data_IF_547349707575
#
_entry.id   IF_547349707575
#
_cell.length_a   1.000
_cell.length_b   1.000
_cell.length_c   1.000
_cell.angle_alpha   90.00
_cell.angle_beta   90.00
_cell.angle_gamma   90.00
#
_symmetry.space_group_name_H-M   'P 1'
#
loop_
_entity.id
_entity.type
_entity.pdbx_description
1 polymer ?
#
# COMPACT_ATOMS: atom_id res chain seq x y z
N UNK A 1 -1.91 3.51 1.53
CA UNK A 1 -3.03 3.65 0.41
C UNK A 1 -3.76 2.48 0.01
N UNK A 2 -4.81 2.46 0.64
CA UNK A 2 -5.87 1.10 0.51
C UNK A 2 -6.45 0.59 -0.86
N UNK A 3 -5.63 -0.36 -0.94
CA UNK A 3 -5.62 -1.41 -2.14
C UNK A 3 -6.71 -2.82 -2.10
N UNK A 4 -7.47 -3.03 -2.79
CA UNK A 4 -8.28 -4.11 -2.97
C UNK A 4 -8.05 -4.96 -4.30
N UNK A 5 -7.49 -6.35 -4.06
CA UNK A 5 -7.39 -7.28 -5.09
C UNK A 5 -9.14 -8.07 -5.90
N UNK A 6 -9.12 -7.93 -6.97
CA UNK A 6 -10.35 -7.95 -7.55
C UNK A 6 -9.94 -8.97 -8.80
N UNK A 7 -10.85 -9.86 -8.76
CA UNK A 7 -10.29 -11.00 -10.35
C UNK A 7 -9.15 -11.19 -10.57
N UNK A 8 -8.26 -11.17 -9.39
CA UNK A 8 -6.68 -11.09 -10.30
C UNK A 8 -5.83 -9.88 -10.15
N UNK A 9 -6.82 -8.55 -10.46
CA UNK A 9 -6.08 -6.90 -10.54
C UNK A 9 -5.97 -6.33 -8.88
N UNK A 10 -5.23 -5.41 -9.01
CA UNK A 10 -4.63 -4.52 -7.91
C UNK A 10 -5.65 -3.11 -8.47
N UNK A 11 -6.54 -3.04 -7.46
CA UNK A 11 -7.28 -1.50 -7.98
C UNK A 11 -7.21 -0.72 -6.56
N UNK A 12 -6.92 0.30 -6.61
CA UNK A 12 -7.15 1.41 -5.51
C UNK A 12 -8.70 2.07 -5.22
N UNK A 13 -8.46 2.33 -4.04
CA UNK A 13 -9.78 1.99 -3.67
C UNK A 13 -10.08 3.63 -3.35
N UNK A 14 -11.20 4.51 -3.57
CA UNK A 14 -11.96 5.67 -3.46
C UNK A 14 -11.67 6.28 -2.10
N UNK A 15 -11.18 7.05 -2.04
CA UNK A 15 -10.89 8.29 -0.67
C UNK A 15 -12.58 8.04 0.15
N UNK A 16 -12.56 8.40 1.08
CA UNK A 16 -14.10 8.26 2.09
C UNK A 16 -14.31 9.60 1.47
N UNK A 17 -14.07 11.04 1.60
CA UNK A 17 -14.20 12.03 0.74
C UNK A 17 -14.31 12.38 -0.75
N UNK A 18 -13.85 11.22 -1.23
CA UNK A 18 -14.51 11.43 -2.76
C UNK A 18 -15.28 10.77 -2.83
N UNK A 19 -16.07 9.78 -2.18
CA UNK A 19 -17.06 9.21 -1.88
C UNK A 19 -18.48 9.55 -1.66
N UNK A 20 -17.68 11.02 -0.48
CA UNK A 20 -19.24 11.56 0.26
C UNK A 20 -19.55 12.48 -0.72
N UNK A 21 -18.03 13.50 -1.69
CA UNK A 21 -18.21 14.08 -2.80
C UNK A 21 -19.33 13.66 -3.91
N UNK A 22 -19.19 12.67 -4.18
CA UNK A 22 -19.55 12.24 -5.47
C UNK A 22 -21.19 11.64 -5.21
N UNK A 23 -21.61 11.87 -4.19
CA UNK A 23 -22.85 11.76 -3.38
C UNK A 23 -23.69 12.48 -3.39
N UNK A 24 -23.03 13.81 -2.69
CA UNK A 24 -23.58 15.42 -2.84
C UNK A 24 -23.49 15.90 -4.15
N UNK A 25 -22.56 15.38 -5.45
CA UNK A 25 -22.52 16.29 -6.54
C UNK A 25 -23.32 15.33 -7.37
N UNK A 26 -24.18 13.86 -6.94
CA UNK A 26 -25.23 13.38 -7.79
C UNK A 26 -26.42 14.45 -6.87
N UNK A 27 -26.09 14.16 -5.78
CA UNK A 27 -27.85 15.27 -5.17
C UNK A 27 -28.09 16.55 -5.86
N UNK A 28 -27.01 17.38 -5.34
CA UNK A 28 -26.86 18.66 -6.05
C UNK A 28 -27.36 18.79 -7.83
N UNK A 29 -27.12 17.40 -8.48
CA UNK A 29 -27.66 17.69 -9.75
C UNK A 29 -28.95 17.32 -9.82
N UNK A 30 -29.47 16.42 -8.96
CA UNK A 30 -30.94 15.86 -8.91
C UNK A 30 -31.74 17.49 -8.49
N UNK A 31 -31.11 17.47 -7.21
CA UNK A 31 -31.61 19.42 -6.77
C UNK A 31 -31.61 20.04 -8.00
N UNK A 32 -31.00 20.17 -9.06
CA UNK A 32 -30.71 21.29 -10.48
C UNK A 32 -31.38 20.65 -11.14
N UNK A 33 -32.09 19.52 -11.83
CA UNK A 33 -33.03 19.25 -12.80
C UNK A 33 -34.36 19.97 -12.17
N UNK A 34 -34.53 19.43 -10.24
CA UNK A 34 -35.84 19.41 -10.23
C UNK A 34 -36.17 20.88 -10.37
N UNK A 35 -35.02 22.10 -9.61
CA UNK A 35 -35.59 23.35 -9.87
C UNK A 35 -36.00 23.82 -11.81
N UNK A 36 -35.09 23.13 -12.47
CA UNK A 36 -35.52 23.30 -13.45
C UNK A 36 -37.01 22.85 -14.14
N UNK A 37 -37.32 21.45 -13.46
CA UNK A 37 -38.73 21.12 -13.28
C UNK A 37 -39.74 21.89 -12.80
N UNK A 38 -39.35 22.43 -11.58
CA UNK A 38 -40.66 23.38 -11.60
C UNK A 38 -40.84 24.80 -11.76
N UNK A 39 -39.20 25.42 -12.29
CA UNK A 39 -39.49 26.71 -13.09
C UNK A 39 -40.30 26.81 -14.06
N UNK A 40 -39.96 25.14 -15.32
CA UNK A 40 -41.09 24.72 -16.37
C UNK A 40 -42.55 25.28 -16.14
N UNK A 41 -42.71 24.06 -14.59
CA UNK A 41 -44.27 23.83 -14.27
C UNK A 41 -44.49 25.75 -13.96
N UNK A 42 -43.98 26.32 -13.47
CA UNK A 42 -44.40 27.79 -12.97
C UNK A 42 -44.59 28.47 -13.95
N UNK A 43 -43.61 28.54 -14.85
CA UNK A 43 -44.15 28.92 -16.76
C UNK A 43 -45.45 28.49 -17.53
N UNK A 44 -45.28 27.28 -17.56
CA UNK A 44 -46.90 26.57 -17.89
C UNK A 44 -47.98 27.01 -16.95
N UNK A 45 -48.24 27.16 -15.47
CA UNK A 45 -49.18 27.63 -15.27
C UNK A 45 -49.23 29.56 -15.09
N UNK A 46 -48.40 30.17 -15.47
CA UNK A 46 -48.44 31.57 -15.55
C UNK A 46 -48.91 31.66 -17.16
N UNK A 47 -48.48 31.39 -18.04
CA UNK A 47 -49.02 30.91 -19.40
C UNK A 47 -50.37 30.54 -19.45
N UNK A 48 -50.97 29.11 -18.81
CA UNK A 48 -51.86 29.01 -19.91
C UNK A 48 -52.94 28.36 -18.30
N UNK A 49 -53.04 29.47 -17.21
CA UNK A 49 -53.85 29.75 -16.22
C UNK A 49 -55.28 30.61 -17.07
N UNK A 50 -56.39 29.46 -17.21
CA UNK A 50 -57.55 30.19 -17.78
C UNK A 50 -57.99 30.32 -16.13
N UNK A 51 -58.82 31.50 -15.68
CA UNK A 51 -59.37 32.10 -14.07
C UNK A 51 -60.19 31.10 -13.95
N UNK A 52 -61.05 30.42 -15.26
CA UNK A 52 -62.13 29.48 -14.43
C UNK A 52 -61.89 28.12 -14.12
N UNK A 53 -60.79 27.57 -14.54
CA UNK A 53 -60.57 26.08 -15.04
C UNK A 53 -60.11 26.06 -13.16
N UNK A 54 -58.91 27.14 -12.30
CA UNK A 54 -58.87 26.90 -10.96
C UNK A 54 -59.80 27.28 -10.06
N UNK A 55 -61.15 27.79 -10.38
CA UNK A 55 -61.79 27.71 -9.26
C UNK A 55 -63.00 26.76 -9.45
N UNK A 56 -62.94 26.01 -10.14
CA UNK A 56 -63.67 24.46 -10.04
C UNK A 56 -63.14 22.95 -9.52
N UNK A 57 -61.65 23.38 -9.86
CA UNK A 57 -61.26 21.49 -9.18
C UNK A 57 -59.96 22.10 -7.59
N UNK A 58 -59.51 23.26 -7.65
CA UNK A 58 -59.26 24.02 -6.15
C UNK A 58 -57.33 23.77 -6.64
N UNK A 59 -56.88 22.64 -7.80
CA UNK A 59 -55.67 22.67 -7.93
C UNK A 59 -55.70 22.54 -9.22
N UNK A 60 -54.82 23.28 -9.58
CA UNK A 60 -54.18 23.53 -11.49
C UNK A 60 -53.68 22.33 -11.95
N UNK A 61 -54.15 21.33 -12.69
CA UNK A 61 -53.71 19.97 -13.62
C UNK A 61 -52.33 19.83 -13.97
N UNK A 62 -51.81 20.55 -14.11
CA UNK A 62 -50.31 21.00 -14.16
C UNK A 62 -50.09 20.81 -13.60
N UNK A 63 -49.64 22.12 -12.03
CA UNK A 63 -49.32 21.76 -10.59
C UNK A 63 -49.28 20.19 -10.42
N UNK A 64 -50.51 19.38 -10.49
CA UNK A 64 -50.04 18.17 -10.00
C UNK A 64 -49.40 17.16 -10.85
N UNK A 65 -49.44 17.35 -12.26
CA UNK A 65 -48.62 16.68 -13.06
C UNK A 65 -47.35 16.82 -12.77
N UNK A 66 -46.67 18.19 -12.33
CA UNK A 66 -45.38 18.52 -12.12
C UNK A 66 -45.01 17.83 -10.83
N UNK A 67 -45.41 17.28 -9.95
CA UNK A 67 -45.37 16.91 -8.09
C UNK A 67 -45.29 16.01 -8.76
N UNK A 68 -46.27 15.02 -9.62
CA UNK A 68 -45.95 13.48 -9.57
C UNK A 68 -44.54 13.70 -10.65
N UNK A 69 -44.08 14.50 -11.15
CA UNK A 69 -43.01 14.06 -12.57
C UNK A 69 -41.71 14.08 -11.38
N UNK A 70 -42.23 15.16 -10.51
CA UNK A 70 -41.01 15.92 -9.35
C UNK A 70 -40.44 13.92 -8.49
N UNK A 71 -41.81 13.62 -7.97
CA UNK A 71 -41.82 12.33 -7.37
C UNK A 71 -40.67 10.96 -7.47
N UNK A 72 -41.29 10.90 -9.44
CA UNK A 72 -40.74 9.79 -10.16
C UNK A 72 -39.11 10.54 -10.34
N UNK A 73 -39.11 11.55 -10.73
CA UNK A 73 -37.87 11.75 -10.64
C UNK A 73 -36.68 11.58 -9.59
N UNK A 74 -37.38 12.24 -8.51
CA UNK A 74 -36.56 11.75 -7.20
C UNK A 74 -36.46 9.85 -7.00
N UNK A 75 -38.21 9.14 -7.32
CA UNK A 75 -37.29 7.71 -7.29
C UNK A 75 -36.24 7.12 -8.37
N UNK A 76 -36.27 7.50 -9.39
CA UNK A 76 -35.50 7.66 -10.74
C UNK A 76 -33.93 7.63 -9.88
N UNK A 77 -34.10 8.78 -9.80
CA UNK A 77 -32.52 9.43 -9.30
C UNK A 77 -31.51 8.65 -8.30
N UNK A 78 -32.71 8.22 -7.22
CA UNK A 78 -32.48 7.82 -6.15
C UNK A 78 -31.93 6.01 -6.19
N UNK A 79 -32.99 5.47 -7.05
CA UNK A 79 -32.82 4.25 -7.72
C UNK A 79 -31.56 3.27 -8.46
N UNK A 80 -31.68 4.35 -9.26
CA UNK A 80 -31.08 4.35 -11.04
C UNK A 80 -29.78 5.10 -11.20
N UNK A 81 -29.72 5.84 -10.39
CA UNK A 81 -28.35 6.45 -11.27
C UNK A 81 -27.37 5.95 -11.38
N UNK A 82 -27.23 5.07 -10.18
CA UNK A 82 -25.77 4.31 -9.80
C UNK A 82 -25.62 3.29 -11.34
N UNK A 83 -26.70 2.07 -11.68
CA UNK A 83 -27.05 1.44 -13.13
C UNK A 83 -26.37 1.95 -13.96
N UNK A 84 -26.33 2.85 -14.36
CA UNK A 84 -25.51 3.42 -15.89
C UNK A 84 -24.54 2.97 -16.32
N UNK A 85 -24.16 2.41 -17.94
CA UNK A 85 -23.08 1.55 -18.21
C UNK A 85 -21.71 2.25 -17.92
N UNK A 86 -21.60 3.49 -17.78
CA UNK A 86 -20.08 4.17 -17.80
C UNK A 86 -19.93 3.95 -16.20
N UNK A 87 -20.23 3.27 -15.12
CA UNK A 87 -19.71 3.02 -13.92
C UNK A 87 -20.02 3.66 -12.95
N UNK A 88 -21.29 4.50 -12.67
CA UNK A 88 -22.25 5.37 -11.99
C UNK A 88 -22.27 6.38 -12.22
N UNK A 89 -23.26 7.08 -10.73
CA UNK A 89 -23.68 8.28 -11.13
C UNK A 89 -22.63 9.73 -11.63
N UNK A 90 -23.42 10.93 -11.86
CA UNK A 90 -22.89 11.99 -12.72
C UNK A 90 -21.99 12.87 -11.88
N UNK A 91 -22.02 12.58 -10.41
CA UNK A 91 -20.84 12.82 -9.72
C UNK A 91 -19.40 11.65 -9.54
N UNK A 92 -19.86 10.54 -9.56
CA UNK A 92 -18.79 9.82 -10.12
C UNK A 92 -17.97 9.69 -10.98
N UNK A 93 -18.68 10.04 -12.11
CA UNK A 93 -17.86 10.34 -12.90
C UNK A 93 -17.09 11.40 -13.02
N UNK A 94 -17.91 12.79 -12.75
CA UNK A 94 -16.74 13.50 -12.12
C UNK A 94 -15.76 13.38 -11.45
N UNK A 95 -15.38 12.61 -10.38
CA UNK A 95 -14.56 12.35 -9.79
C UNK A 95 -14.03 11.15 -9.95
N UNK A 96 -13.63 10.04 -11.57
CA UNK A 96 -13.15 9.34 -11.76
C UNK A 96 -13.42 7.82 -10.94
N UNK A 97 -14.88 7.94 -10.62
CA UNK A 97 -15.12 6.68 -9.63
C UNK A 97 -15.29 5.52 -10.33
N UNK A 98 -15.26 4.65 -10.03
CA UNK A 98 -16.10 3.56 -11.07
C UNK A 98 -16.34 2.67 -9.64
N UNK A 99 -17.60 1.88 -9.89
CA UNK A 99 -18.07 0.85 -9.03
C UNK A 99 -17.81 -0.64 -9.82
N UNK A 100 -17.19 -1.34 -8.82
CA UNK A 100 -16.74 -2.36 -9.44
C UNK A 100 -17.12 -4.03 -8.47
N UNK A 101 -17.94 -4.96 -9.16
CA UNK A 101 -18.22 -6.43 -8.51
C UNK A 101 -16.87 -7.18 -7.77
N UNK A 102 -17.53 -7.36 -6.62
CA UNK A 102 -15.70 -7.91 -5.56
C UNK A 102 -15.86 -9.56 -6.23
N UNK A 103 -16.86 -10.18 -7.29
CA UNK A 103 -16.82 -11.65 -7.71
C UNK A 103 -16.02 -11.35 -8.80
N UNK A 104 -16.34 -10.63 -10.01
CA UNK A 104 -15.99 -11.13 -11.27
C UNK A 104 -14.86 -9.39 -11.98
N UNK A 105 -14.78 -8.55 -10.92
CA UNK A 105 -14.35 -7.35 -11.54
C UNK A 105 -15.35 -6.38 -12.49
N UNK A 106 -16.25 -7.14 -12.87
CA UNK A 106 -17.26 -6.14 -13.55
C UNK A 106 -17.99 -4.80 -13.01
N UNK A 107 -18.56 -4.45 -13.84
CA UNK A 107 -19.39 -3.24 -13.64
C UNK A 107 -20.66 -3.59 -12.85
N UNK A 108 -20.69 -3.11 -12.03
CA UNK A 108 -22.40 -3.06 -11.06
C UNK A 108 -23.52 -3.00 -11.64
N UNK A 109 -23.98 -3.62 -12.31
CA UNK A 109 -25.95 -3.87 -12.86
C UNK A 109 -26.51 -3.11 -12.18
N UNK A 110 -27.63 -2.71 -12.55
CA UNK A 110 -28.99 -1.74 -12.45
C UNK A 110 -29.48 -2.80 -10.76
N UNK A 111 -29.59 -4.68 -10.91
CA UNK A 111 -29.54 -5.00 -9.49
C UNK A 111 -28.65 -4.54 -8.37
N UNK A 112 -27.54 -5.11 -9.02
CA UNK A 112 -26.51 -4.22 -7.58
C UNK A 112 -26.97 -2.71 -7.12
N UNK A 113 -26.68 -1.64 -7.87
CA UNK A 113 -27.27 -0.73 -7.86
C UNK A 113 -28.52 -0.47 -6.76
N UNK A 114 -29.67 -1.05 -6.96
CA UNK A 114 -30.85 -1.40 -6.52
C UNK A 114 -30.42 -1.86 -4.72
N UNK A 115 -29.86 -3.03 -4.56
CA UNK A 115 -29.28 -3.47 -3.63
C UNK A 115 -28.50 -2.11 -2.92
N UNK A 116 -28.27 -1.54 -3.14
CA UNK A 116 -26.84 -1.00 -2.52
C UNK A 116 -27.54 0.44 -1.83
N UNK A 117 -28.72 0.95 -2.91
CA UNK A 117 -29.63 2.10 -2.65
C UNK A 117 -30.75 1.79 -1.67
N UNK A 118 -31.23 0.71 -2.14
CA UNK A 118 -31.85 0.13 -0.40
C UNK A 118 -31.78 0.09 0.66
N UNK A 119 -29.98 -0.12 0.70
CA UNK A 119 -29.48 0.06 2.32
C UNK A 119 -29.73 1.59 2.39
N UNK A 120 -29.56 2.33 2.12
CA UNK A 120 -29.33 4.09 2.03
C UNK A 120 -30.66 4.42 2.74
N UNK A 121 -31.93 3.66 2.61
CA UNK A 121 -32.81 4.21 3.33
C UNK A 121 -32.46 4.30 4.88
N UNK A 122 -31.74 3.40 5.08
CA UNK A 122 -30.99 3.43 6.84
C UNK A 122 -30.16 4.98 6.63
N UNK A 123 -30.16 5.66 6.18
CA UNK A 123 -29.14 6.98 6.46
C UNK A 123 -29.08 7.66 7.75
N UNK A 124 -28.84 7.82 8.96
CA UNK A 124 -26.59 7.48 8.91
C UNK A 124 -26.46 6.80 8.91
N UNK A 125 -27.00 5.11 9.44
CA UNK A 125 -26.25 4.35 9.63
C UNK A 125 -25.34 3.30 8.70
N UNK A 126 -25.85 3.71 7.71
CA UNK A 126 -25.43 2.91 6.02
C UNK A 126 -23.80 3.37 6.30
N UNK A 127 -23.46 4.90 6.13
CA UNK A 127 -22.21 5.62 6.19
C UNK A 127 -21.31 5.04 7.62
N UNK A 128 -21.94 4.93 8.68
CA UNK A 128 -20.93 3.95 10.04
C UNK A 128 -20.12 3.19 8.98
N UNK A 129 -20.61 1.89 8.72
CA UNK A 129 -19.96 0.81 7.98
C UNK A 129 -19.13 0.99 6.86
N UNK A 130 -18.90 3.02 6.17
CA UNK A 130 -17.72 3.04 5.45
C UNK A 130 -16.12 3.18 6.22
N UNK A 131 -16.77 3.68 7.82
CA UNK A 131 -15.47 3.69 8.28
C UNK A 131 -14.83 2.38 8.79
N UNK A 132 -15.40 1.27 8.12
CA UNK A 132 -14.64 -0.17 8.48
C UNK A 132 -13.08 -0.24 7.42
N UNK A 133 -12.33 -0.83 7.71
CA UNK A 133 -11.39 -1.50 6.67
C UNK A 133 -11.23 -1.54 5.32
N UNK A 134 -12.59 -2.17 4.84
CA UNK A 134 -12.88 -2.11 3.55
C UNK A 134 -13.54 -0.69 2.57
N UNK A 135 -13.72 0.28 3.65
CA UNK A 135 -13.58 1.03 3.28
C UNK A 135 -15.57 0.66 1.91
N UNK A 136 -16.27 0.23 2.80
CA UNK A 136 -17.45 -0.43 2.13
C UNK A 136 -18.75 0.20 3.09
N UNK A 137 -20.06 0.93 2.37
CA UNK A 137 -21.29 1.03 2.95
C UNK A 137 -21.87 -0.17 3.23
N UNK A 138 -22.74 -0.33 4.43
CA UNK A 138 -23.57 -1.63 4.07
C UNK A 138 -24.45 -2.26 3.13
N UNK A 139 -24.69 -0.90 1.94
CA UNK A 139 -25.68 -0.77 0.94
C UNK A 139 -24.25 -2.06 -0.21
N UNK A 140 -23.05 -1.35 0.23
CA UNK A 140 -21.78 -1.63 -1.12
C UNK A 140 -21.19 -3.17 -0.30
N UNK A 141 -21.66 -3.68 1.12
CA UNK A 141 -21.76 -5.00 1.48
C UNK A 141 -22.32 -5.89 0.90
N UNK A 142 -23.85 -5.41 1.29
CA UNK A 142 -24.99 -5.79 0.86
C UNK A 142 -24.88 -6.63 -0.57
N UNK A 143 -24.22 -5.38 -1.76
CA UNK A 143 -24.79 -6.02 -3.22
C UNK A 143 -22.89 -6.73 -3.37
N UNK A 144 -22.41 -6.61 -2.44
CA UNK A 144 -20.87 -7.91 -2.72
C UNK A 144 -19.86 -6.59 -3.99
N UNK A 145 -19.94 -5.15 -3.73
CA UNK A 145 -19.42 -4.29 -4.28
C UNK A 145 -18.25 -3.45 -3.55
N UNK A 146 -17.56 -2.68 -4.77
CA UNK A 146 -16.55 -1.46 -4.40
C UNK A 146 -16.26 -0.63 -5.03
N UNK A 147 -16.04 0.97 -4.37
CA UNK A 147 -15.60 1.60 -5.45
C UNK A 147 -13.88 2.35 -5.40
N UNK A 148 -13.86 2.15 -6.74
CA UNK A 148 -12.52 2.19 -7.08
C UNK A 148 -12.30 3.77 -7.80
N UNK A 149 -10.89 4.30 -8.01
CA UNK A 149 -10.39 5.87 -8.42
C UNK A 149 -10.31 5.33 -9.99
N UNK A 150 -10.05 5.74 -10.99
CA UNK A 150 -9.72 5.52 -12.65
C UNK A 150 -8.60 6.39 -12.82
N UNK A 151 -8.52 7.35 -11.82
CA UNK A 151 -7.33 8.15 -12.18
C UNK A 151 -5.81 7.61 -11.40
N UNK A 152 -6.00 5.93 -11.98
CA UNK A 152 -4.53 5.05 -11.39
C UNK A 152 -3.93 4.84 -12.79
N UNK A 153 -2.74 5.23 -13.61
CA UNK A 153 -2.85 4.35 -14.81
C UNK A 153 -3.37 2.76 -14.66
N UNK A 154 -3.52 2.58 -16.04
CA UNK A 154 -4.27 1.11 -16.21
C UNK A 154 -3.12 0.22 -16.13
N UNK A 155 -2.72 -0.45 -15.10
CA UNK A 155 -1.86 -1.43 -15.61
C UNK A 155 -2.27 -2.35 -16.69
N UNK A 156 -1.99 -2.04 -17.73
CA UNK A 156 -2.31 -2.66 -18.64
C UNK A 156 -1.00 -3.58 -18.66
N UNK A 157 -1.97 -4.85 -18.40
CA UNK A 157 -0.64 -6.20 -19.12
C UNK A 157 -0.88 -5.71 -20.58
N UNK A 158 0.42 -5.12 -20.76
CA UNK A 158 0.84 -5.04 -22.41
C UNK A 158 1.38 -6.59 -22.56
N UNK A 159 0.94 -7.57 -22.92
CA UNK A 159 0.80 -8.67 -23.78
C UNK A 159 2.16 -8.20 -25.06
N UNK A 160 2.70 -9.25 -25.18
CA UNK A 160 3.79 -8.41 -26.27
C UNK A 160 4.95 -8.35 -26.47
N UNK A 161 6.15 -8.34 -25.76
CA UNK A 161 7.68 -8.00 -26.29
C UNK A 161 8.38 -6.85 -26.08
N UNK A 162 8.68 -7.29 -24.24
CA UNK A 162 10.07 -7.46 -24.34
C UNK A 162 10.33 -8.52 -23.43
N UNK A 163 11.52 -9.15 -23.19
CA UNK A 163 12.68 -10.16 -22.08
C UNK A 163 12.53 -9.49 -21.26
N UNK A 164 11.59 -8.92 -20.31
CA UNK A 164 11.78 -8.20 -18.86
C UNK A 164 12.40 -9.26 -18.15
N UNK A 165 13.16 -8.75 -17.45
CA UNK A 165 14.23 -9.86 -17.08
C UNK A 165 13.60 -9.50 -15.55
N UNK A 166 13.33 -11.07 -15.31
CA UNK A 166 12.41 -11.51 -14.15
C UNK A 166 13.14 -10.89 -12.68
N UNK A 167 14.19 -10.81 -12.81
CA UNK A 167 15.55 -10.82 -11.98
C UNK A 167 14.77 -8.93 -11.15
N UNK A 168 14.44 -7.93 -11.86
CA UNK A 168 13.91 -6.89 -11.85
C UNK A 168 12.94 -6.70 -11.09
N UNK A 169 11.46 -7.89 -11.07
CA UNK A 169 10.38 -7.92 -10.58
C UNK A 169 10.29 -8.34 -9.44
N UNK A 170 10.92 -9.02 -8.88
CA UNK A 170 11.29 -9.67 -7.50
C UNK A 170 12.10 -8.81 -6.75
N UNK A 171 13.35 -8.62 -7.32
CA UNK A 171 13.97 -7.39 -6.19
C UNK A 171 13.05 -6.15 -6.08
N UNK A 172 12.20 -5.28 -6.67
CA UNK A 172 11.16 -4.44 -6.81
C UNK A 172 9.96 -5.02 -6.08
N UNK A 173 9.65 -5.85 -5.88
CA UNK A 173 8.62 -6.31 -5.18
C UNK A 173 8.92 -6.19 -3.71
N UNK A 174 9.78 -7.40 -3.45
CA UNK A 174 10.67 -7.22 -2.10
C UNK A 174 10.89 -6.26 -1.42
N UNK A 175 11.03 -4.82 -2.59
CA UNK A 175 11.74 -3.84 -1.66
C UNK A 175 10.42 -2.48 -1.18
N UNK A 176 9.30 -2.51 -2.42
CA UNK A 176 7.96 -2.44 -2.20
C UNK A 176 7.37 -3.01 -0.50
N UNK A 177 7.79 -4.42 -0.34
CA UNK A 177 7.01 -4.84 0.93
C UNK A 177 8.10 -4.47 2.14
N UNK A 178 9.34 -4.29 2.06
CA UNK A 178 10.00 -3.91 2.90
C UNK A 178 9.92 -2.23 3.47
N UNK A 179 9.66 -1.67 2.19
CA UNK A 179 9.43 0.16 2.22
C UNK A 179 7.95 0.19 2.97
N UNK A 180 6.87 -0.39 2.71
CA UNK A 180 5.52 -0.59 3.43
C UNK A 180 5.11 -0.66 4.69
N UNK A 181 6.20 -1.68 5.35
CA UNK A 181 6.88 -2.25 6.57
C UNK A 181 7.50 -1.24 7.23
N UNK A 182 8.64 -0.52 6.60
CA UNK A 182 9.27 0.45 7.42
C UNK A 182 8.21 1.49 7.76
N UNK A 183 7.35 1.76 6.91
CA UNK A 183 6.58 3.38 6.46
C UNK A 183 5.80 2.77 8.29
N UNK A 184 5.04 1.69 7.97
CA UNK A 184 4.45 1.52 9.14
C UNK A 184 5.17 1.11 10.51
N UNK A 185 6.61 0.99 10.68
CA UNK A 185 7.15 1.19 11.45
C UNK A 185 7.02 2.31 12.14
N UNK A 186 7.63 3.21 11.12
CA UNK A 186 7.53 4.54 11.57
C UNK A 186 6.23 5.29 12.30
N UNK A 187 5.30 4.80 11.58
CA UNK A 187 3.94 5.75 11.79
C UNK A 187 3.59 5.04 13.39
N UNK A 188 3.79 3.63 13.40
CA UNK A 188 3.39 3.50 14.89
C UNK A 188 4.26 4.06 15.88
N UNK A 189 5.88 4.10 15.51
CA UNK A 189 6.50 4.82 16.66
C UNK A 189 6.07 6.31 17.03
N UNK A 190 5.74 7.14 15.95
CA UNK A 190 4.91 8.35 16.28
C UNK A 190 3.87 8.01 17.03
N UNK A 191 2.97 7.28 16.90
CA UNK A 191 2.03 7.21 17.96
C UNK A 191 2.37 6.71 19.28
N UNK A 192 3.74 5.67 19.71
CA UNK A 192 3.72 5.85 20.86
C UNK A 192 4.53 6.86 21.14
N UNK A 193 5.32 7.21 20.78
CA UNK A 193 6.15 8.52 21.19
C UNK A 193 5.22 9.87 21.33
N UNK A 194 3.71 9.83 20.86
CA UNK A 194 2.78 11.05 21.56
C UNK A 194 1.95 10.41 22.40
N UNK A 195 1.85 9.09 22.54
CA UNK A 195 1.56 8.34 23.68
C UNK A 195 1.97 8.85 25.21
N UNK A 196 3.66 8.55 24.76
CA UNK A 196 4.57 8.99 25.91
C UNK A 196 4.64 10.14 26.35
N UNK A 197 4.17 11.41 25.44
CA UNK A 197 3.95 12.54 25.43
C UNK A 197 3.53 12.93 26.50
N UNK A 198 1.83 12.09 25.86
CA UNK A 198 0.46 11.99 27.41
C UNK A 198 1.02 11.50 28.51
N UNK A 199 1.45 10.48 28.39
CA UNK A 199 1.76 10.19 29.99
C UNK A 199 2.56 11.13 30.76
N UNK A 200 3.62 11.60 30.15
CA UNK A 200 4.99 12.92 30.88
C UNK A 200 3.99 13.47 31.08
N UNK A 201 2.92 14.52 30.50
CA UNK A 201 1.70 15.51 30.75
C UNK A 201 0.96 15.11 31.88
N UNK A 202 0.27 13.63 32.04
CA UNK A 202 -0.80 13.31 33.40
C UNK A 202 0.86 13.32 34.58
N UNK A 203 2.35 12.84 34.35
CA UNK A 203 2.95 13.21 34.98
C UNK A 203 3.44 14.70 35.57
N UNK A 204 3.49 15.63 34.97
CA UNK A 204 3.67 16.94 34.77
C UNK A 204 2.82 17.46 35.82
N UNK A 205 1.34 17.12 35.25
CA UNK A 205 -0.06 17.89 36.35
C UNK A 205 0.12 17.15 37.96
N UNK A 206 0.28 16.11 38.02
CA UNK A 206 0.25 15.48 39.02
C UNK A 206 1.51 15.99 40.22
N UNK A 207 2.43 16.43 39.82
CA UNK A 207 3.59 16.94 39.98
C UNK A 207 3.49 17.90 40.38
N UNK A 208 3.10 18.63 39.62
CA UNK A 208 2.00 20.13 39.51
C UNK A 208 1.41 20.53 40.71
N UNK A 209 0.14 19.79 41.09
CA UNK A 209 -0.85 19.73 42.22
C UNK A 209 0.07 19.35 43.44
N UNK A 210 1.13 18.44 43.16
CA UNK A 210 1.59 18.01 44.73
C UNK A 210 2.35 19.17 45.39
N UNK A 211 3.58 20.00 44.14
CA UNK A 211 4.03 20.91 44.75
C UNK A 211 3.26 22.30 45.15
N UNK A 212 1.79 22.30 44.44
CA UNK A 212 0.80 23.63 44.99
C UNK A 212 0.04 23.08 46.21
N UNK A 213 -0.08 22.04 46.78
CA UNK A 213 -0.47 21.10 48.13
C UNK A 213 0.67 21.74 48.83
N UNK A 214 1.89 21.43 48.90
CA UNK A 214 3.44 21.31 49.38
C UNK A 214 2.93 22.84 50.13
N UNK A 215 2.92 24.24 48.79
CA UNK A 215 3.06 25.44 49.22
C UNK A 215 1.79 25.81 49.79
N UNK A 216 0.68 24.89 49.91
CA UNK A 216 -0.90 25.46 50.74
C UNK A 216 -0.25 25.07 51.93
N UNK A 217 0.39 24.24 52.41
CA UNK A 217 0.92 23.60 53.80
C UNK A 217 2.08 24.30 54.50
N UNK A 218 3.15 24.74 53.59
CA UNK A 218 3.88 25.85 54.57
C UNK A 218 2.81 27.12 54.46
N UNK A 219 2.06 27.77 53.91
CA UNK A 219 1.36 28.81 54.44
C UNK A 219 0.65 28.41 54.97
N UNK A 220 -0.24 27.15 55.64
CA UNK A 220 -0.88 27.07 56.51
C UNK A 220 -0.07 27.18 57.68
N UNK A 221 1.58 26.87 57.81
CA UNK A 221 2.32 26.44 59.16
C UNK A 221 2.75 27.81 59.22
N UNK A 222 2.71 29.08 58.45
CA UNK A 222 3.20 30.02 58.63
C UNK A 222 2.39 30.92 59.51
N UNK A 223 1.09 30.88 58.35
CA UNK A 223 -0.75 30.96 59.26
C UNK A 223 -0.38 30.81 61.22
N UNK A 224 -0.82 29.43 61.30
CA UNK A 224 -0.31 28.78 62.36
C UNK A 224 0.60 29.54 63.71
N UNK A 225 1.86 29.47 62.95
CA UNK A 225 2.45 30.48 63.70
C UNK A 225 2.44 31.81 64.17
N UNK A 226 1.77 32.79 63.09
CA UNK A 226 1.17 33.76 63.16
C UNK A 226 -0.43 33.92 64.02
N UNK A 227 -0.87 32.55 64.85
CA UNK A 227 -2.29 32.23 65.83
C UNK A 227 -3.23 33.03 64.50
N UNK A 228 -3.30 32.73 63.65
CA UNK A 228 -4.23 32.97 62.49
C UNK A 228 -4.99 31.45 62.02
N UNK A 229 -5.82 31.01 63.03
CA UNK A 229 -6.17 30.14 62.93
C UNK A 229 -7.45 29.56 61.85
N UNK A 230 -7.75 30.94 61.60
CA UNK A 230 -9.09 30.94 60.55
C UNK A 230 -8.09 30.98 58.49
N UNK A 231 -7.24 32.14 58.94
CA UNK A 231 -6.46 31.69 57.65
C UNK A 231 -5.62 30.12 57.22
N UNK A 232 -5.41 29.72 58.52
CA UNK A 232 -4.70 28.59 58.39
C UNK A 232 -5.21 27.21 58.18
N UNK A 233 -7.21 27.29 58.60
CA UNK A 233 -7.75 26.20 58.24
C UNK A 233 -8.19 26.56 56.49
N UNK A 234 -8.20 28.01 55.91
CA UNK A 234 -8.68 28.36 54.47
C UNK A 234 -7.10 27.66 53.49
N UNK A 235 -6.05 27.86 53.98
CA UNK A 235 -5.21 26.90 52.99
C UNK A 235 -4.93 25.59 53.64
N UNK A 236 -5.55 24.78 54.51
CA UNK A 236 -5.68 23.14 54.96
C UNK A 236 -6.78 23.38 53.85
N UNK A 237 -7.55 23.83 53.53
CA UNK A 237 -8.83 23.21 52.57
C UNK A 237 -8.50 22.96 51.63
N UNK A 238 -7.78 24.09 50.90
CA UNK A 238 -6.80 24.20 49.32
C UNK A 238 -6.30 23.23 49.06
N UNK A 239 -5.19 23.15 49.97
CA UNK A 239 -4.34 21.88 50.35
C UNK A 239 -4.75 20.27 49.52
N UNK A 240 -5.92 20.55 50.70
CA UNK A 240 -7.08 18.71 50.43
C UNK A 240 -7.74 18.75 49.30
N UNK A 241 -7.91 20.25 48.67
CA UNK A 241 -8.45 20.37 46.99
C UNK A 241 -7.19 19.77 46.21
N UNK A 242 -6.03 20.40 46.36
CA UNK A 242 -4.99 20.12 45.17
C UNK A 242 -4.38 18.38 45.74
N UNK A 243 -4.57 18.33 46.67
CA UNK A 243 -4.50 16.79 46.84
C UNK A 243 -5.22 15.72 46.59
N UNK A 244 -6.47 16.49 46.14
CA UNK A 244 -7.60 15.31 45.17
C UNK A 244 -7.28 15.29 43.75
N UNK A 245 -7.14 16.73 43.33
CA UNK A 245 -6.69 16.68 41.94
C UNK A 245 -5.32 16.05 41.86
N UNK A 246 -4.60 15.76 42.52
CA UNK A 246 -3.18 15.09 42.48
C UNK A 246 -3.49 13.25 42.03
N UNK A 247 -4.36 12.76 42.92
CA UNK A 247 -4.42 11.47 43.01
C UNK A 247 -5.30 11.32 41.94
N UNK A 248 -6.21 12.04 41.20
CA UNK A 248 -6.92 12.06 39.93
C UNK A 248 -5.84 11.59 38.87
N UNK A 249 -5.25 12.34 38.85
CA UNK A 249 -3.71 13.08 37.69
C UNK A 249 -2.80 11.43 37.80
N UNK A 250 -3.09 11.03 39.57
CA UNK A 250 -2.07 10.15 39.47
C UNK A 250 -2.72 8.21 38.78
N UNK A 251 -3.93 8.53 38.84
CA UNK A 251 -4.46 7.48 38.63
C UNK A 251 -4.43 7.27 37.30
N UNK A 252 -4.76 8.34 36.11
CA UNK A 252 -5.03 8.62 34.91
C UNK A 252 -3.03 8.29 34.56
N UNK A 253 -2.06 8.95 35.43
CA UNK A 253 -0.70 8.30 34.92
C UNK A 253 -0.15 6.95 34.63
N UNK A 254 -0.84 6.25 35.76
CA UNK A 254 -0.63 4.93 36.04
C UNK A 254 -1.08 4.26 34.71
N UNK A 255 -2.45 4.61 34.66
CA UNK A 255 -3.29 3.85 33.84
C UNK A 255 -2.83 4.18 32.09
N UNK A 256 -2.13 5.45 32.07
CA UNK A 256 -1.37 5.68 30.72
C UNK A 256 -0.09 5.10 30.31
N UNK A 257 0.41 5.00 31.59
CA UNK A 257 1.70 4.26 31.70
C UNK A 257 1.60 2.29 31.28
N UNK A 258 0.33 1.79 31.63
CA UNK A 258 0.25 0.56 31.34
C UNK A 258 0.49 0.65 30.29
N UNK A 259 -0.32 1.74 29.34
CA UNK A 259 -1.11 1.28 27.93
C UNK A 259 0.23 1.59 26.99
N UNK A 260 1.32 2.64 27.42
CA UNK A 260 2.89 3.03 26.87
C UNK A 260 3.77 2.17 26.92
N UNK A 261 3.59 0.69 28.27
CA UNK A 261 4.31 -0.19 28.13
C UNK A 261 4.24 -1.37 26.78
N UNK A 262 2.52 -1.09 27.06
CA UNK A 262 2.12 -2.32 26.10
C UNK A 262 2.57 -1.87 24.74
N UNK A 263 2.18 -0.47 24.30
CA UNK A 263 2.40 -0.06 22.60
C UNK A 263 4.10 -0.10 22.70
N UNK A 264 4.98 0.00 23.79
CA UNK A 264 6.29 -0.12 23.24
C UNK A 264 6.84 -1.76 23.08
N UNK A 265 6.34 -2.41 23.91
CA UNK A 265 6.72 -3.72 23.93
C UNK A 265 6.22 -4.15 22.22
N UNK A 266 4.67 -3.78 22.26
CA UNK A 266 4.32 -4.29 20.20
C UNK A 266 5.18 -3.59 19.21
N UNK A 267 5.71 -2.21 19.40
CA UNK A 267 6.79 -1.86 18.99
C UNK A 267 8.24 -2.45 18.49
N UNK A 268 8.40 -2.91 19.82
CA UNK A 268 9.76 -3.98 19.63
C UNK A 268 9.77 -5.02 19.01
N UNK A 269 8.55 -5.33 18.87
CA UNK A 269 8.20 -7.15 18.25
C UNK A 269 8.40 -6.57 16.70
N UNK A 270 7.50 -5.25 15.85
CA UNK A 270 7.51 -5.15 15.10
C UNK A 270 8.98 -4.66 14.03
N UNK A 271 9.65 -4.10 15.06
CA UNK A 271 11.19 -3.85 14.63
C UNK A 271 11.93 -5.20 14.38
N UNK A 272 11.53 -6.36 15.68
CA UNK A 272 12.15 -7.75 15.44
C UNK A 272 11.75 -8.21 14.20
N UNK A 273 10.92 -7.93 13.95
CA UNK A 273 9.91 -8.43 12.47
C UNK A 273 10.48 -7.56 11.16
N UNK A 274 10.37 -6.51 11.31
CA UNK A 274 11.03 -5.42 10.10
C UNK A 274 12.55 -6.31 10.01
N UNK A 275 13.43 -6.51 10.76
CA UNK A 275 15.06 -7.05 10.79
C UNK A 275 15.07 -8.15 10.14
N UNK A 276 14.14 -9.17 10.65
CA UNK A 276 14.13 -10.60 10.16
C UNK A 276 13.17 -10.54 8.68
N UNK A 277 12.21 -9.64 8.39
CA UNK A 277 12.21 -9.42 6.83
C UNK A 277 13.22 -9.45 6.07
N UNK A 278 13.95 -8.01 6.54
CA UNK A 278 15.27 -7.39 5.48
C UNK A 278 15.90 -8.67 5.17
N UNK A 279 16.36 -9.39 6.38
CA UNK A 279 17.93 -10.59 6.24
C UNK A 279 16.70 -11.59 5.47
N UNK A 280 15.62 -11.81 5.47
CA UNK A 280 14.75 -13.02 4.80
C UNK A 280 14.86 -12.24 3.00
N UNK A 281 14.57 -10.97 2.73
CA UNK A 281 14.68 -10.56 1.61
C UNK A 281 16.73 -10.43 1.44
N UNK A 282 17.24 -10.76 1.53
CA UNK A 282 18.70 -10.95 1.13
C UNK A 282 18.60 -12.29 0.71
N UNK A 283 18.02 -12.75 1.64
CA UNK A 283 18.49 -15.17 1.74
C UNK A 283 17.61 -15.22 0.06
N UNK A 284 16.56 -14.25 0.03
CA UNK A 284 15.35 -14.37 -1.12
C UNK A 284 16.51 -14.01 -2.41
N UNK A 285 16.84 -13.13 -2.53
CA UNK A 285 17.79 -12.23 -3.33
C UNK A 285 18.75 -13.92 -4.27
N UNK A 286 19.52 -13.81 -2.81
CA UNK A 286 20.79 -14.72 -3.09
C UNK A 286 19.84 -16.71 -3.76
N UNK A 287 18.76 -16.52 -3.04
CA UNK A 287 18.59 -17.61 -3.67
C UNK A 287 17.96 -17.73 -5.20
N UNK A 288 16.92 -16.92 -5.58
CA UNK A 288 16.79 -16.30 -7.09
C UNK A 288 18.04 -16.50 -8.09
N UNK A 289 18.90 -15.51 -7.62
CA UNK A 289 20.15 -15.06 -8.35
C UNK A 289 20.84 -16.40 -8.85
N UNK A 290 20.85 -17.52 -7.31
CA UNK A 290 21.51 -19.07 -8.01
C UNK A 290 20.70 -19.77 -8.80
N UNK A 291 19.50 -19.62 -8.71
CA UNK A 291 18.51 -20.31 -9.52
C UNK A 291 18.63 -19.98 -10.95
N UNK A 292 18.70 -18.64 -11.27
CA UNK A 292 18.56 -17.92 -12.46
C UNK A 292 20.23 -18.32 -13.23
N UNK A 293 21.16 -18.22 -12.62
CA UNK A 293 22.59 -18.42 -12.92
C UNK A 293 22.44 -20.18 -13.24
N UNK A 294 21.99 -21.44 -12.36
CA UNK A 294 21.71 -22.45 -13.04
C UNK A 294 20.91 -22.43 -14.26
N UNK A 295 19.49 -21.69 -13.96
CA UNK A 295 18.88 -21.92 -15.61
C UNK A 295 20.08 -21.68 -16.69
N UNK A 296 20.82 -20.28 -16.36
CA UNK A 296 21.37 -19.80 -17.97
C UNK A 296 22.75 -20.89 -17.90
N UNK A 297 23.02 -21.73 -16.93
CA UNK A 297 23.97 -22.39 -17.14
C UNK A 297 23.29 -23.76 -17.94
N UNK A 298 22.28 -24.39 -17.82
CA UNK A 298 21.58 -25.43 -18.03
C UNK A 298 20.99 -24.83 -19.19
N UNK A 299 20.48 -23.83 -19.96
CA UNK A 299 20.72 -23.45 -21.25
C UNK A 299 21.98 -23.27 -21.80
N UNK A 300 22.94 -22.92 -21.71
CA UNK A 300 24.18 -22.92 -22.04
C UNK A 300 24.57 -24.11 -22.56
N UNK A 301 24.34 -25.02 -21.88
CA UNK A 301 25.30 -26.68 -21.68
C UNK A 301 24.25 -27.36 -22.66
N UNK A 302 23.04 -26.97 -22.96
CA UNK A 302 22.04 -27.53 -23.72
C UNK A 302 22.24 -27.09 -25.21
N UNK A 303 22.30 -25.85 -25.64
CA UNK A 303 22.40 -25.05 -26.77
C UNK A 303 23.87 -25.69 -27.27
N UNK A 304 24.88 -25.40 -26.16
CA UNK A 304 26.26 -26.46 -26.37
C UNK A 304 26.31 -27.51 -27.31
N UNK A 305 25.37 -28.57 -26.35
CA UNK A 305 25.15 -29.97 -26.98
C UNK A 305 24.09 -29.88 -28.23
N UNK A 306 23.47 -29.14 -28.51
CA UNK A 306 22.42 -28.87 -29.90
C UNK A 306 23.55 -28.11 -30.85
N UNK A 307 24.76 -27.48 -30.81
CA UNK A 307 25.62 -26.60 -31.69
C UNK A 307 26.37 -28.07 -32.28
N UNK A 308 26.41 -28.34 -33.52
CA UNK A 308 27.65 -28.73 -34.59
C UNK A 308 29.06 -28.19 -34.17
N UNK A 309 29.02 -26.81 -33.95
CA UNK A 309 30.36 -26.47 -33.27
C UNK A 309 31.80 -27.40 -32.26
N UNK A 310 30.49 -28.53 -31.32
CA UNK A 310 31.25 -29.20 -30.16
C UNK A 310 31.46 -30.71 -30.72
N UNK A 311 30.49 -31.06 -31.74
CA UNK A 311 30.68 -32.25 -33.04
C UNK A 311 32.00 -31.96 -33.66
N UNK A 312 32.05 -31.05 -34.46
CA UNK A 312 32.74 -30.05 -35.13
C UNK A 312 34.41 -30.09 -34.31
N UNK A 313 34.42 -29.36 -33.68
CA UNK A 313 35.86 -29.35 -32.80
C UNK A 313 36.04 -30.88 -32.66
N UNK A 314 35.10 -31.77 -32.03
CA UNK A 314 35.53 -33.00 -31.69
C UNK A 314 36.01 -34.12 -32.90
N UNK A 315 35.31 -33.93 -34.00
CA UNK A 315 35.61 -34.13 -35.31
C UNK A 315 37.46 -33.62 -36.42
N UNK A 316 37.06 -32.33 -35.66
CA UNK A 316 38.43 -31.53 -36.24
C UNK A 316 40.19 -32.40 -34.96
N UNK A 317 39.32 -32.39 -33.75
CA UNK A 317 40.47 -32.86 -33.07
C UNK A 317 40.90 -34.90 -33.37
N UNK A 318 39.94 -35.12 -33.19
CA UNK A 318 40.03 -36.54 -34.06
C UNK A 318 40.71 -36.76 -35.48
N UNK A 319 40.78 -35.53 -36.46
CA UNK A 319 40.86 -35.86 -38.04
C UNK A 319 42.33 -34.71 -37.61
N UNK A 320 42.62 -33.75 -36.70
CA UNK A 320 44.38 -33.63 -36.24
C UNK A 320 44.91 -34.58 -35.91
N UNK A 321 44.50 -35.33 -34.69
CA UNK A 321 45.24 -36.48 -34.35
C UNK A 321 45.62 -37.77 -35.33
N UNK A 322 44.70 -38.21 -36.15
CA UNK A 322 44.82 -38.94 -37.25
C UNK A 322 46.06 -38.43 -38.29
N UNK A 323 45.91 -36.88 -38.70
CA UNK A 323 46.76 -36.30 -39.60
C UNK A 323 47.88 -36.46 -38.79
N UNK A 324 48.47 -36.32 -37.52
CA UNK A 324 49.40 -35.92 -36.99
C UNK A 324 50.09 -37.57 -37.18
N UNK A 325 49.36 -38.38 -36.54
CA UNK A 325 49.69 -39.63 -36.99
C UNK A 325 49.72 -40.12 -38.11
N UNK A 326 49.32 -39.49 -38.63
CA UNK A 326 49.99 -39.77 -40.54
C UNK A 326 50.78 -38.59 -40.99
N UNK A 327 51.03 -37.76 -40.23
CA UNK A 327 52.18 -37.14 -40.68
C UNK A 327 53.51 -38.15 -39.82
N UNK A 328 53.39 -38.33 -38.89
CA UNK A 328 54.26 -38.56 -38.01
C UNK A 328 55.06 -40.10 -38.62
N UNK A 329 53.85 -40.91 -39.14
CA UNK A 329 54.13 -42.06 -40.02
C UNK A 329 55.07 -41.43 -41.16
N UNK A 330 54.37 -40.64 -42.03
CA UNK A 330 55.24 -39.92 -42.99
C UNK A 330 56.60 -39.71 -42.95
N UNK A 331 56.43 -39.26 -41.87
CA UNK A 331 57.93 -38.56 -41.68
C UNK A 331 59.23 -39.86 -41.11
N UNK A 332 58.57 -40.90 -40.50
CA UNK A 332 59.12 -41.88 -40.15
C UNK A 332 59.82 -42.92 -41.41
N UNK A 333 58.51 -42.93 -42.71
CA UNK A 333 58.54 -43.90 -44.03
C UNK A 333 59.87 -42.71 -44.63
N UNK A 334 59.81 -41.11 -44.21
CA UNK A 334 60.65 -40.10 -45.32
C UNK A 334 62.31 -40.03 -44.65
N UNK A 335 62.48 -41.17 -43.67
CA UNK A 335 63.72 -41.08 -42.96
C UNK A 335 65.12 -42.02 -42.99
N UNK A 336 64.10 -43.05 -43.72
CA UNK A 336 65.20 -43.93 -43.85
C UNK A 336 66.09 -43.83 -44.81
N UNK A 337 66.07 -42.53 -46.00
CA UNK A 337 67.69 -42.59 -46.38
C UNK A 337 67.79 -40.96 -46.28
N UNK A 338 68.45 -40.58 -44.92
CA UNK A 338 69.41 -39.61 -44.88
C UNK A 338 70.02 -40.16 -43.13
N UNK A 339 70.50 -40.91 -42.70
CA UNK A 339 71.31 -41.25 -41.71
C UNK A 339 72.93 -40.42 -42.45
N UNK A 340 73.20 -39.98 -41.04
CA UNK A 340 74.80 -39.61 -40.13
C UNK A 340 75.24 -37.99 -40.37
N UNK A 341 74.78 -37.72 -39.65
CA UNK A 341 76.12 -36.44 -38.53
C UNK A 341 76.36 -34.78 -39.36
N UNK A 342 75.63 -34.07 -38.29
CA UNK A 342 76.76 -34.00 -37.50
C UNK A 342 75.90 -32.22 -36.74
N UNK A 343 76.05 -32.18 -35.69
CA UNK A 343 76.35 -31.76 -34.52
C UNK A 343 76.47 -30.67 -34.78
N UNK A 344 75.97 -29.08 -34.27
CA UNK A 344 76.60 -27.96 -34.13
C UNK A 344 75.14 -27.65 -32.89
N UNK A 345 75.16 -27.75 -31.63
CA UNK A 345 74.77 -26.55 -30.71
C UNK A 345 73.13 -25.72 -31.49
N UNK A 346 72.29 -26.32 -30.71
CA UNK A 346 71.89 -25.98 -29.09
C UNK A 346 71.08 -26.97 -27.82
N UNK A 347 71.88 -27.98 -27.59
CA UNK A 347 71.30 -28.73 -26.60
C UNK A 347 71.75 -27.87 -25.24
N UNK A 348 71.17 -27.50 -24.27
CA UNK A 348 71.61 -27.09 -22.75
C UNK A 348 70.52 -25.71 -22.93
N UNK A 349 69.24 -25.46 -22.38
CA UNK A 349 69.24 -24.75 -20.92
C UNK A 349 67.57 -25.37 -21.18
N UNK A 350 67.79 -26.06 -20.19
CA UNK A 350 66.06 -26.57 -19.06
C UNK A 350 66.68 -25.74 -17.99
N UNK A 351 65.60 -25.73 -17.41
CA UNK A 351 65.29 -25.38 -15.78
C UNK A 351 65.13 -23.95 -15.44
N UNK A 352 64.33 -24.00 -14.94
CA UNK A 352 63.78 -23.17 -13.62
C UNK A 352 63.24 -21.39 -13.76
N UNK A 353 62.34 -20.87 -14.39
CA UNK A 353 61.93 -19.56 -14.59
C UNK A 353 60.92 -18.79 -14.54
N UNK A 354 59.94 -19.97 -14.95
CA UNK A 354 58.44 -19.57 -14.21
C UNK A 354 57.61 -19.97 -12.79
N UNK A 355 58.24 -20.65 -12.24
CA UNK A 355 57.22 -21.10 -10.80
C UNK A 355 57.59 -19.64 -9.59
N UNK A 356 58.53 -19.42 -9.78
CA UNK A 356 58.90 -18.15 -8.76
C UNK A 356 58.01 -16.39 -9.05
N UNK A 357 57.73 -16.73 -9.96
CA UNK A 357 57.13 -15.58 -10.53
C UNK A 357 55.72 -15.30 -10.22
N UNK A 358 54.86 -16.82 -10.20
CA UNK A 358 53.34 -17.15 -9.54
C UNK A 358 53.44 -16.84 -7.86
N UNK A 359 54.58 -17.12 -7.02
CA UNK A 359 54.95 -17.23 -5.95
C UNK A 359 55.03 -15.90 -5.32
N UNK A 360 55.36 -15.01 -5.81
CA UNK A 360 55.86 -13.26 -5.76
C UNK A 360 54.59 -12.54 -5.96
N UNK A 361 53.85 -12.96 -7.01
CA UNK A 361 52.16 -12.43 -6.76
C UNK A 361 51.17 -12.72 -5.93
N UNK A 362 51.54 -13.93 -5.06
CA UNK A 362 50.61 -14.50 -4.31
C UNK A 362 51.34 -13.76 -2.78
N UNK A 363 52.45 -13.33 -2.60
CA UNK A 363 52.75 -12.52 -1.02
C UNK A 363 52.67 -11.31 -1.24
N UNK A 364 52.25 -10.42 -2.61
CA UNK A 364 51.51 -8.78 -2.46
C UNK A 364 50.27 -8.73 -2.17
N UNK A 365 49.45 -9.80 -1.86
CA UNK A 365 48.10 -9.78 -1.88
C UNK A 365 47.79 -10.10 -0.37
N UNK A 366 48.52 -10.52 0.57
CA UNK A 366 48.76 -10.75 1.52
C UNK A 366 49.04 -9.98 2.98
N UNK A 367 49.08 -8.60 2.53
CA UNK A 367 49.12 -7.58 3.33
C UNK A 367 48.68 -6.46 3.32
#
# INVERSE_FOLDING_TARGET
MSIVKIAGEKFKLASRWARLGAFLLDIGFLGFCQIILWLIGLLQSVIFTDFDEYMMFGDDPATTTFFVLSILLWMYGYFFMDGREDGGGFGKRLLSLKIVRLKDGEQANYKDAFVRRFAAIFQPIDWLFALGKGRQRMGDKLAKTVVIKLDSPQIEIVSEDEKIDKETDLEKILEDVILEITNRFSEAKQKVDASIGIEKQFQNAHDGAIAQAEKCEERAIIALKAERDDLAREDLAQRNEYRQIARRYKEQWEEQKKTVEHLTTLLDTLQQKTQQTQREREVVIAKHRNVDAQEHLQQTLSELQDNKAFEMLKKMGQNVSEAAALAKAASEVDIEFKDVKLHREFANYAEDESIDKELTELKEKLK
#
